data_IF_709926794675
#
_entry.id   IF_709926794675
#
_cell.length_a   1.000
_cell.length_b   1.000
_cell.length_c   1.000
_cell.angle_alpha   90.00
_cell.angle_beta   90.00
_cell.angle_gamma   90.00
#
_symmetry.space_group_name_H-M   'P 1'
#
loop_
_entity.id
_entity.type
_entity.pdbx_description
1 polymer ?
#
# COMPACT_ATOMS: atom_id res chain seq x y z
N UNK A 1 -13.90 27.87 -13.20
CA UNK A 1 -13.39 27.76 -13.91
C UNK A 1 -14.39 25.91 -14.92
N UNK A 2 -14.57 26.23 -16.10
CA UNK A 2 -15.56 25.37 -16.74
C UNK A 2 -14.56 24.84 -17.14
N UNK A 3 -15.18 22.79 -17.30
CA UNK A 3 -14.63 21.98 -18.23
C UNK A 3 -13.73 22.35 -19.35
N UNK A 4 -14.22 23.24 -20.14
CA UNK A 4 -14.12 23.08 -21.58
C UNK A 4 -12.86 24.29 -21.42
N UNK A 5 -12.79 25.13 -20.36
CA UNK A 5 -11.57 26.46 -20.41
C UNK A 5 -10.38 25.29 -19.66
N UNK A 6 -10.92 23.97 -18.61
CA UNK A 6 -9.46 23.68 -18.32
C UNK A 6 -9.17 22.78 -19.20
N UNK A 7 -9.86 22.03 -20.20
CA UNK A 7 -9.28 21.42 -21.46
C UNK A 7 -8.53 22.07 -21.98
N UNK A 8 -9.06 23.13 -22.40
CA UNK A 8 -8.12 24.28 -23.26
C UNK A 8 -6.83 24.09 -22.59
N UNK A 9 -6.85 24.98 -21.39
CA UNK A 9 -5.49 25.21 -20.48
C UNK A 9 -4.51 23.99 -20.42
N UNK A 10 -4.85 22.77 -20.50
CA UNK A 10 -4.23 21.39 -20.69
C UNK A 10 -3.59 21.46 -21.89
N UNK A 11 -3.99 21.89 -22.78
CA UNK A 11 -3.65 21.66 -24.32
C UNK A 11 -2.65 22.78 -24.36
N UNK A 12 -2.34 23.55 -24.13
CA UNK A 12 -2.10 25.04 -24.59
C UNK A 12 -1.27 25.72 -23.68
N UNK A 13 -1.57 25.42 -22.40
CA UNK A 13 -1.17 26.12 -21.66
C UNK A 13 0.93 25.79 -21.14
N UNK A 14 1.11 26.35 -20.42
CA UNK A 14 2.31 26.25 -19.78
C UNK A 14 2.20 25.73 -18.56
N UNK A 15 3.63 25.32 -17.88
CA UNK A 15 3.32 24.26 -16.61
C UNK A 15 2.99 24.96 -15.47
N UNK A 16 3.15 26.31 -15.17
CA UNK A 16 2.26 27.24 -14.37
C UNK A 16 0.46 27.01 -14.58
N UNK A 17 0.21 27.57 -15.55
CA UNK A 17 -1.33 27.52 -15.68
C UNK A 17 -1.48 26.19 -15.56
N UNK A 18 -1.18 25.00 -16.40
CA UNK A 18 -1.74 23.85 -16.01
C UNK A 18 -1.35 23.54 -14.64
N UNK A 19 -0.86 23.18 -13.91
CA UNK A 19 -0.73 23.34 -12.48
C UNK A 19 -1.72 23.55 -11.42
N UNK A 20 -1.86 25.39 -11.88
CA UNK A 20 -2.75 25.70 -11.42
C UNK A 20 -3.90 25.60 -11.83
N UNK A 21 -4.45 24.99 -12.98
CA UNK A 21 -5.57 24.69 -13.39
C UNK A 21 -6.02 23.86 -12.54
N UNK A 22 -5.07 22.08 -12.51
CA UNK A 22 -5.36 21.37 -11.90
C UNK A 22 -5.46 21.54 -10.53
N UNK A 23 -4.81 22.21 -9.91
CA UNK A 23 -4.86 22.66 -8.32
C UNK A 23 -6.72 23.10 -7.93
N UNK A 24 -6.92 24.07 -8.33
CA UNK A 24 -8.53 24.48 -8.12
C UNK A 24 -9.78 23.58 -9.03
N UNK A 25 -9.61 23.28 -10.04
CA UNK A 25 -10.46 22.85 -11.04
C UNK A 25 -11.57 22.15 -9.70
N UNK A 26 -12.67 21.69 -10.56
CA UNK A 26 -13.22 20.82 -9.49
C UNK A 26 -12.99 19.34 -9.74
N UNK A 27 -12.53 18.54 -8.91
CA UNK A 27 -12.10 16.84 -8.91
C UNK A 27 -12.75 16.22 -9.84
N UNK A 28 -14.03 16.74 -10.46
CA UNK A 28 -14.75 15.40 -11.33
C UNK A 28 -13.88 15.70 -12.65
N UNK A 29 -13.57 16.51 -12.95
CA UNK A 29 -12.93 16.88 -14.58
C UNK A 29 -11.29 16.33 -14.43
N UNK A 30 -10.81 16.15 -13.33
CA UNK A 30 -9.12 15.55 -12.95
C UNK A 30 -8.57 14.42 -14.04
N UNK A 31 -9.97 13.65 -14.33
CA UNK A 31 -9.27 12.37 -15.75
C UNK A 31 -8.58 13.07 -16.52
N UNK A 32 -9.01 14.46 -17.28
CA UNK A 32 -8.75 14.91 -18.31
C UNK A 32 -6.93 15.33 -18.10
N UNK A 33 -6.46 15.41 -16.99
CA UNK A 33 -5.41 15.58 -16.66
C UNK A 33 -4.20 14.17 -16.16
N UNK A 34 -4.99 13.28 -15.70
CA UNK A 34 -4.64 11.95 -15.90
C UNK A 34 -3.03 11.34 -16.27
N UNK A 35 -3.21 11.70 -17.71
CA UNK A 35 -2.00 11.65 -18.26
C UNK A 35 -0.93 13.29 -18.83
N UNK A 36 -1.27 13.85 -17.94
CA UNK A 36 -0.46 15.07 -18.09
C UNK A 36 1.02 14.73 -18.24
N UNK A 37 1.99 15.09 -19.00
CA UNK A 37 3.25 15.40 -19.78
C UNK A 37 4.04 15.23 -18.27
N UNK A 38 3.88 15.92 -17.31
CA UNK A 38 4.39 17.00 -16.26
C UNK A 38 4.09 15.51 -14.80
N UNK A 39 5.61 15.17 -14.37
CA UNK A 39 4.78 14.19 -13.26
C UNK A 39 4.44 15.45 -12.41
N UNK A 40 4.76 16.47 -11.78
CA UNK A 40 4.16 17.44 -10.70
C UNK A 40 3.03 17.17 -11.04
N UNK A 41 1.92 17.91 -12.01
CA UNK A 41 0.90 17.64 -12.46
C UNK A 41 -0.19 16.61 -12.17
N UNK A 42 0.61 15.30 -12.46
CA UNK A 42 -0.28 13.82 -12.50
C UNK A 42 0.27 13.71 -11.08
N UNK A 43 1.09 14.24 -9.62
CA UNK A 43 1.22 14.06 -8.64
C UNK A 43 -0.12 14.78 -8.17
N UNK A 44 -0.14 16.06 -8.82
CA UNK A 44 -1.16 17.04 -7.76
C UNK A 44 -2.58 16.62 -8.25
N UNK A 45 -3.15 15.57 -9.34
CA UNK A 45 -3.97 15.01 -9.82
C UNK A 45 -4.35 13.74 -8.62
N UNK A 46 -3.41 12.85 -8.51
CA UNK A 46 -3.60 11.34 -8.10
C UNK A 46 -3.65 11.83 -6.02
N UNK A 47 -3.62 13.34 -5.96
CA UNK A 47 -4.11 14.11 -4.62
C UNK A 47 -5.17 14.30 -4.58
N UNK A 48 -5.73 14.70 -5.67
CA UNK A 48 -7.19 15.32 -5.97
C UNK A 48 -8.47 14.94 -6.37
N UNK A 49 -7.94 13.60 -7.61
CA UNK A 49 -8.65 12.77 -8.49
C UNK A 49 -9.81 11.77 -7.65
N UNK A 50 -10.82 11.45 -7.80
CA UNK A 50 -12.20 10.92 -7.39
C UNK A 50 -11.42 9.09 -6.88
N UNK A 51 -12.03 8.60 -5.83
CA UNK A 51 -11.26 7.24 -5.90
C UNK A 51 -11.40 6.36 -6.59
N UNK A 52 -12.63 6.25 -7.59
CA UNK A 52 -13.49 5.38 -8.96
C UNK A 52 -12.29 5.61 -9.98
N UNK A 53 -12.19 7.18 -10.42
CA UNK A 53 -10.61 7.24 -11.25
C UNK A 53 -9.23 6.81 -10.91
N UNK A 54 -9.39 6.56 -10.00
CA UNK A 54 -7.90 6.36 -9.64
C UNK A 54 -7.04 5.00 -10.42
N UNK A 55 -7.50 4.26 -10.76
CA UNK A 55 -7.50 3.16 -11.67
C UNK A 55 -6.34 4.05 -12.96
N UNK A 56 -6.92 5.29 -13.66
CA UNK A 56 -6.15 5.72 -13.93
C UNK A 56 -4.55 6.06 -14.51
N UNK A 57 -4.36 6.08 -12.80
CA UNK A 57 -2.54 6.13 -12.25
C UNK A 57 -2.30 5.12 -11.48
N UNK A 58 -2.46 3.98 -11.68
CA UNK A 58 -1.82 2.72 -10.62
C UNK A 58 -0.38 2.41 -11.47
N UNK A 59 -0.33 2.86 -12.85
CA UNK A 59 0.77 2.61 -13.71
C UNK A 59 1.96 3.56 -14.07
N UNK A 60 1.39 4.87 -12.92
CA UNK A 60 2.60 5.52 -13.45
C UNK A 60 4.21 5.38 -13.19
N UNK A 61 4.76 5.87 -14.42
CA UNK A 61 5.97 5.33 -13.99
C UNK A 61 6.51 6.04 -12.52
N UNK A 62 6.59 6.85 -11.57
CA UNK A 62 6.64 7.15 -10.59
C UNK A 62 6.39 6.59 -9.92
N UNK A 63 6.78 5.89 -8.80
CA UNK A 63 6.35 5.48 -7.45
C UNK A 63 5.69 5.93 -6.50
N UNK A 64 5.60 7.49 -6.28
CA UNK A 64 5.07 8.53 -5.45
C UNK A 64 3.66 8.37 -5.89
N UNK A 65 3.57 8.48 -6.98
CA UNK A 65 2.06 8.87 -7.71
C UNK A 65 1.21 7.10 -7.33
N UNK A 66 2.14 6.10 -7.79
CA UNK A 66 1.27 4.63 -7.39
C UNK A 66 0.99 4.82 -6.29
N UNK A 67 1.54 4.89 -5.04
CA UNK A 67 1.92 5.15 -3.98
C UNK A 67 0.89 5.74 -3.25
N UNK A 68 0.15 6.74 -3.61
CA UNK A 68 -0.69 7.72 -3.03
C UNK A 68 -2.07 7.20 -4.09
N UNK A 69 -1.79 6.91 -5.26
CA UNK A 69 -2.41 5.79 -5.74
C UNK A 69 -3.44 4.86 -4.78
N UNK A 70 -2.60 3.68 -4.56
CA UNK A 70 -2.80 2.61 -3.55
C UNK A 70 -3.13 2.99 -2.19
N UNK A 71 -2.88 4.03 -1.79
CA UNK A 71 -3.61 4.53 -0.06
C UNK A 71 -5.11 5.36 -0.83
N UNK A 72 -5.56 5.45 -1.76
CA UNK A 72 -6.96 6.40 -2.04
C UNK A 72 -7.85 5.34 -2.77
N UNK A 73 -7.10 4.74 -3.32
CA UNK A 73 -7.86 3.60 -4.34
C UNK A 73 -8.83 2.85 -3.86
N UNK A 74 -10.20 2.62 -4.38
CA UNK A 74 -11.24 1.54 -3.85
C UNK A 74 -10.79 0.20 -3.74
N UNK A 75 -10.53 -0.62 -2.20
CA UNK A 75 -9.80 -1.48 -1.79
C UNK A 75 -10.11 -2.54 -2.86
N UNK A 76 -11.21 -2.46 -3.48
CA UNK A 76 -11.41 -3.63 -4.62
C UNK A 76 -10.36 -3.88 -5.63
N UNK A 77 -9.84 -2.68 -5.92
CA UNK A 77 -8.87 -2.09 -7.38
C UNK A 77 -7.49 -2.70 -6.84
N UNK A 78 -7.29 -2.56 -5.46
CA UNK A 78 -6.13 -3.13 -4.67
C UNK A 78 -5.09 -4.12 -5.26
N UNK A 79 -5.65 -5.59 -5.39
CA UNK A 79 -5.30 -6.69 -6.19
C UNK A 79 -4.31 -6.19 -7.24
N UNK A 80 -4.95 -5.38 -8.26
CA UNK A 80 -4.55 -4.61 -9.83
C UNK A 80 -2.86 -4.57 -9.12
N UNK A 81 -2.31 -3.83 -7.89
CA UNK A 81 -1.24 -3.41 -7.51
C UNK A 81 -0.70 -4.20 -6.56
N UNK A 82 -1.06 -5.56 -6.17
CA UNK A 82 -0.33 -6.16 -5.27
C UNK A 82 1.26 -6.18 -5.71
N UNK A 83 1.81 -6.95 -6.76
CA UNK A 83 2.77 -6.89 -7.54
C UNK A 83 3.78 -6.04 -8.03
N UNK A 84 3.50 -4.43 -7.36
CA UNK A 84 3.99 -3.62 -7.74
C UNK A 84 5.61 -3.57 -7.22
N UNK A 85 6.59 -3.04 -8.62
CA UNK A 85 8.11 -2.84 -8.64
C UNK A 85 8.31 -2.54 -7.02
N UNK A 86 7.41 -1.80 -6.70
CA UNK A 86 7.81 -0.62 -5.24
C UNK A 86 7.37 -1.80 -3.82
N UNK A 87 8.67 -1.87 -2.69
CA UNK A 87 7.87 -2.38 -1.50
C UNK A 87 7.15 -1.11 -0.87
N UNK A 88 7.30 -0.08 -1.13
CA UNK A 88 6.05 1.10 -0.69
C UNK A 88 4.87 0.88 -0.71
N UNK A 89 4.98 0.71 -2.64
CA UNK A 89 3.49 0.23 -2.66
C UNK A 89 3.30 -0.92 -2.39
N UNK A 90 3.75 -1.73 -2.81
CA UNK A 90 3.46 -3.37 -2.01
C UNK A 90 2.64 -3.07 -0.14
N UNK A 91 3.40 -2.37 0.38
CA UNK A 91 3.03 -2.72 2.16
C UNK A 91 1.58 -1.35 2.17
N UNK A 92 1.87 -0.65 1.00
CA UNK A 92 0.23 0.19 1.20
C UNK A 92 -0.92 -0.63 0.44
N UNK A 93 -0.60 -1.58 0.02
CA UNK A 93 -1.34 -2.43 -0.36
C UNK A 93 -1.67 -3.46 0.19
N UNK A 94 -0.58 -3.90 1.21
CA UNK A 94 -1.31 -4.63 2.31
C UNK A 94 -1.64 -3.78 3.48
N UNK A 95 -1.71 -2.87 3.36
CA UNK A 95 -2.43 -2.21 4.70
C UNK A 95 -3.83 -2.02 4.55
N UNK A 96 -4.29 -1.99 3.13
CA UNK A 96 -5.70 -1.40 2.68
C UNK A 96 -6.54 -3.32 2.26
N UNK A 97 -6.11 -3.83 1.60
CA UNK A 97 -6.09 -5.08 0.46
C UNK A 97 -7.67 -5.59 1.41
N UNK A 98 -8.11 -6.65 0.77
CA UNK A 98 -9.23 -7.24 1.68
C UNK A 98 -8.25 -8.57 2.24
N UNK A 99 -8.21 -9.15 3.15
CA UNK A 99 -7.90 -10.04 4.02
C UNK A 99 -7.59 -11.54 3.05
N UNK A 100 -8.45 -11.70 2.24
CA UNK A 100 -8.20 -13.03 1.40
C UNK A 100 -7.21 -13.14 0.80
N UNK A 101 -6.85 -11.58 0.13
CA UNK A 101 -5.41 -11.47 -0.62
C UNK A 101 -4.00 -11.60 -0.12
N UNK A 102 -4.31 -11.50 1.53
CA UNK A 102 -3.15 -11.20 2.09
C UNK A 102 -1.88 -12.47 2.01
N UNK A 103 -2.62 -13.60 1.94
CA UNK A 103 -1.82 -14.54 1.54
C UNK A 103 -0.62 -15.00 0.54
N UNK A 104 -1.23 -13.59 -0.24
CA UNK A 104 -0.18 -13.52 -1.31
C UNK A 104 0.91 -12.84 -1.39
N UNK A 105 1.12 -12.24 -0.19
CA UNK A 105 1.97 -11.14 0.34
C UNK A 105 2.92 -11.64 1.21
N UNK A 106 2.53 -13.14 1.91
CA UNK A 106 3.35 -13.90 2.95
C UNK A 106 4.81 -14.02 2.59
N UNK A 107 5.20 -13.70 1.21
CA UNK A 107 6.70 -14.42 0.87
C UNK A 107 7.05 -12.60 0.03
N UNK A 108 6.44 -11.84 0.76
CA UNK A 108 7.27 -10.98 -0.63
C UNK A 108 8.27 -10.62 0.51
N UNK A 109 9.46 -10.32 -0.56
CA UNK A 109 10.99 -9.99 -0.32
C UNK A 109 11.21 -8.71 0.75
N UNK A 110 10.63 -8.20 0.90
CA UNK A 110 11.00 -7.24 1.76
C UNK A 110 10.48 -7.09 3.32
N UNK A 111 10.54 -7.21 4.61
CA UNK A 111 10.13 -8.00 5.51
C UNK A 111 9.22 -7.27 6.45
N UNK A 112 9.62 -5.70 5.89
CA UNK A 112 8.30 -4.45 6.01
C UNK A 112 7.26 -4.86 5.74
N UNK A 113 7.14 -5.66 4.26
CA UNK A 113 5.88 -6.33 3.61
C UNK A 113 4.91 -7.20 4.40
N UNK A 114 5.85 -8.04 4.46
CA UNK A 114 5.67 -9.51 5.48
C UNK A 114 5.13 -8.99 7.15
N UNK A 115 5.44 -8.21 8.12
CA UNK A 115 5.11 -7.32 8.92
C UNK A 115 4.03 -6.71 8.81
N UNK A 116 3.46 -5.76 8.15
CA UNK A 116 1.92 -5.54 7.71
C UNK A 116 1.38 -6.90 7.54
N UNK A 117 1.46 -7.62 6.92
CA UNK A 117 0.86 -9.16 6.50
C UNK A 117 0.89 -9.73 7.92
N UNK A 118 1.53 -9.83 8.67
CA UNK A 118 1.68 -10.17 9.73
C UNK A 118 0.62 -9.59 10.78
N UNK A 119 0.32 -8.31 10.70
CA UNK A 119 -0.31 -7.62 11.45
C UNK A 119 -1.93 -8.03 11.17
N UNK A 120 -2.70 -8.41 9.99
CA UNK A 120 -3.70 -8.39 9.82
C UNK A 120 -4.09 -9.66 9.12
N UNK A 121 -3.57 -10.55 8.50
CA UNK A 121 -3.51 -11.84 7.93
C UNK A 121 -4.43 -12.68 9.44
N UNK A 122 -5.32 -13.49 8.75
CA UNK A 122 -6.10 -14.52 9.61
C UNK A 122 -5.38 -14.98 10.48
N UNK A 123 -5.45 -15.45 11.75
CA UNK A 123 -4.86 -16.09 12.66
C UNK A 123 -4.28 -17.75 12.13
N UNK A 124 -5.00 -18.10 11.63
CA UNK A 124 -4.75 -19.56 10.51
C UNK A 124 -3.63 -20.15 9.78
N UNK A 125 -3.46 -18.24 9.59
CA UNK A 125 -1.71 -18.22 8.58
C UNK A 125 -0.74 -18.22 9.60
N UNK A 126 -0.42 -17.22 10.67
CA UNK A 126 0.50 -17.16 11.46
C UNK A 126 0.96 -18.50 11.30
N UNK A 127 0.87 -19.84 11.37
CA UNK A 127 1.65 -21.02 12.30
C UNK A 127 3.10 -21.16 10.91
N UNK A 128 2.54 -20.56 9.54
CA UNK A 128 3.40 -20.89 8.20
C UNK A 128 4.34 -19.74 8.48
N UNK A 129 4.24 -18.54 8.93
CA UNK A 129 4.96 -17.26 8.74
C UNK A 129 5.92 -18.04 10.18
N UNK A 130 6.08 -18.63 11.08
CA UNK A 130 6.76 -18.98 12.30
C UNK A 130 8.56 -18.91 12.14
N UNK A 131 8.58 -19.27 10.54
CA UNK A 131 10.01 -19.65 10.65
C UNK A 131 10.32 -18.78 9.16
N UNK A 132 9.88 -17.35 9.27
CA UNK A 132 10.63 -16.42 8.39
C UNK A 132 12.31 -15.95 9.02
N UNK A 133 12.99 -15.61 7.83
CA UNK A 133 14.05 -15.06 7.91
C UNK A 133 14.46 -14.06 9.06
N UNK A 134 13.53 -13.09 8.96
CA UNK A 134 13.68 -11.83 9.58
C UNK A 134 12.98 -11.86 10.94
N UNK A 135 13.90 -11.65 11.91
CA UNK A 135 13.16 -11.78 13.23
C UNK A 135 12.32 -10.59 13.73
N UNK A 136 12.48 -9.42 13.05
CA UNK A 136 11.07 -8.55 12.85
C UNK A 136 9.95 -9.25 13.04
N UNK A 137 9.73 -9.99 11.22
CA UNK A 137 8.75 -10.91 11.19
C UNK A 137 7.98 -11.44 12.37
N UNK A 138 8.86 -12.49 12.84
CA UNK A 138 9.20 -13.78 13.76
C UNK A 138 8.43 -12.93 15.06
N UNK A 139 8.67 -11.74 15.45
CA UNK A 139 8.64 -10.79 16.63
C UNK A 139 7.32 -10.48 16.47
N UNK A 140 6.58 -9.84 15.21
CA UNK A 140 5.67 -9.65 14.67
C UNK A 140 4.52 -10.91 15.57
N UNK A 141 4.93 -11.99 14.44
CA UNK A 141 3.96 -13.49 14.55
C UNK A 141 3.73 -13.86 15.93
N UNK A 142 5.14 -13.52 16.72
CA UNK A 142 4.72 -14.05 18.18
C UNK A 142 3.81 -13.26 19.10
N UNK A 143 3.19 -12.14 18.64
CA UNK A 143 2.72 -11.30 19.55
C UNK A 143 0.92 -11.85 19.21
N UNK A 144 0.82 -11.73 17.70
CA UNK A 144 -0.67 -12.73 17.14
C UNK A 144 -0.65 -13.78 17.42
N UNK A 145 -0.48 -14.62 16.95
CA UNK A 145 -0.06 -16.01 16.38
C UNK A 145 -0.94 -16.85 18.00
N UNK A 146 -2.13 -17.84 17.34
CA UNK A 146 -2.75 -18.48 18.33
C UNK A 146 -1.86 -19.34 20.13
N UNK A 147 -2.20 -19.43 21.17
CA UNK A 147 -1.20 -19.47 22.14
C UNK A 147 -0.93 -21.12 21.99
N UNK A 148 -1.52 -21.94 21.15
CA UNK A 148 -1.24 -23.33 21.19
C UNK A 148 -0.24 -23.70 20.23
N UNK A 149 -0.13 -22.68 19.89
CA UNK A 149 1.33 -22.94 18.93
C UNK A 149 2.51 -21.65 19.14
N UNK A 150 2.28 -21.38 20.49
CA UNK A 150 3.50 -20.78 20.74
C UNK A 150 4.56 -21.43 21.26
N UNK A 151 4.73 -22.29 21.59
CA UNK A 151 5.97 -23.24 22.29
C UNK A 151 6.70 -23.41 20.66
N UNK A 152 6.40 -23.47 19.42
CA UNK A 152 6.58 -23.88 18.41
C UNK A 152 8.20 -22.75 18.07
N UNK A 153 7.68 -21.36 18.51
CA UNK A 153 8.91 -20.45 18.57
C UNK A 153 9.49 -20.46 19.64
N UNK A 154 9.53 -21.50 21.02
CA UNK A 154 10.35 -21.57 22.02
C UNK A 154 12.25 -21.33 21.94
N UNK A 155 12.62 -21.96 21.15
CA UNK A 155 13.57 -21.94 20.51
C UNK A 155 14.54 -20.91 19.68
N UNK A 156 13.83 -19.81 19.12
CA UNK A 156 13.96 -18.47 18.53
C UNK A 156 14.83 -17.91 19.42
N UNK A 157 16.28 -17.61 18.03
CA UNK A 157 17.65 -17.06 18.46
C UNK A 157 17.53 -15.68 18.66
N UNK A 158 16.63 -15.26 17.99
CA UNK A 158 16.29 -13.57 18.21
C UNK A 158 15.81 -13.81 19.77
N UNK A 159 15.92 -12.99 21.03
CA UNK A 159 16.07 -12.48 22.51
C UNK A 159 14.60 -11.57 22.20
N UNK A 160 14.30 -11.11 21.43
CA UNK A 160 12.86 -10.15 21.33
C UNK A 160 11.88 -10.66 21.11
N UNK A 161 12.20 -11.96 20.46
CA UNK A 161 10.98 -12.95 19.69
C UNK A 161 10.74 -13.54 21.46
N UNK A 162 11.79 -14.60 22.03
CA UNK A 162 11.84 -15.34 23.34
C UNK A 162 10.61 -14.01 24.77
N UNK A 163 11.03 -13.20 24.79
CA UNK A 163 10.76 -11.68 25.05
C UNK A 163 8.80 -12.22 25.29
N UNK A 164 8.91 -11.81 24.04
CA UNK A 164 7.04 -11.50 23.74
C UNK A 164 6.11 -13.11 23.72
N UNK A 165 7.35 -14.39 23.65
CA UNK A 165 6.61 -15.79 23.67
C UNK A 165 6.73 -15.92 25.72
N UNK A 166 7.75 -15.33 26.45
CA UNK A 166 7.70 -15.14 27.93
C UNK A 166 6.49 -14.37 28.83
N UNK A 167 6.42 -13.41 27.69
CA UNK A 167 5.16 -12.68 28.33
C UNK A 167 3.63 -12.97 28.44
N UNK A 168 3.47 -13.70 27.26
CA UNK A 168 2.45 -14.21 26.74
C UNK A 168 1.94 -15.70 26.99
N UNK A 169 3.06 -16.42 27.70
CA UNK A 169 2.71 -17.67 28.26
C UNK A 169 2.50 -17.43 29.98
N UNK A 170 3.05 -16.29 30.03
CA UNK A 170 2.58 -15.84 31.52
C UNK A 170 1.38 -15.40 32.31
N UNK A 171 0.28 -14.91 30.69
CA UNK A 171 -0.70 -14.25 31.27
C UNK A 171 -1.88 -15.18 31.29
#
# INVERSE_FOLDING_TARGET
>A
MTESEFVDILKTGNFKERFDAVSRINPAYLTHAASDKDRSIRYKVTLRIPAENLSLLINDPYKEIRLIAAKRIDAKELPKMINDKSFWVRHAVAERIDESFLPSLMDDKEPIVRIMVVERIGKEYLKDMIGDDEALVRKAVAKRIPAKYLLLLQNDVSESVKNIISKRLNK
#
